data_IF_151869910113
#
_entry.id   IF_151869910113
#
_cell.length_a   1.000
_cell.length_b   1.000
_cell.length_c   1.000
_cell.angle_alpha   90.00
_cell.angle_beta   90.00
_cell.angle_gamma   90.00
#
_symmetry.space_group_name_H-M   'P 1'
#
loop_
_entity.id
_entity.type
_entity.pdbx_description
1 polymer ?
#
# COMPACT_ATOMS: atom_id res chain seq x y z
N UNK A 1 3.82 16.86 10.86
CA UNK A 1 3.72 15.62 11.56
C UNK A 1 4.89 15.08 11.55
N UNK A 2 5.27 14.08 12.35
CA UNK A 2 6.64 13.10 12.28
C UNK A 2 6.96 12.53 11.23
N UNK A 3 5.74 11.72 10.45
CA UNK A 3 5.71 10.89 9.03
C UNK A 3 6.36 11.78 7.88
N UNK A 4 5.98 13.08 8.01
CA UNK A 4 6.19 14.02 7.08
C UNK A 4 8.00 14.51 7.11
N UNK A 5 8.43 14.62 8.11
CA UNK A 5 9.56 14.97 8.33
C UNK A 5 10.63 13.66 7.83
N UNK A 6 10.31 12.40 8.35
CA UNK A 6 10.62 11.16 7.82
C UNK A 6 10.79 10.80 6.76
N UNK A 7 9.65 10.92 5.74
CA UNK A 7 9.20 11.12 4.16
C UNK A 7 10.39 12.19 3.38
N UNK A 8 10.68 13.16 4.30
CA UNK A 8 11.52 14.16 3.77
C UNK A 8 13.01 13.88 3.81
N UNK A 9 13.07 13.35 4.61
CA UNK A 9 14.83 12.59 4.91
C UNK A 9 15.12 11.89 4.28
N UNK A 10 13.78 10.52 3.74
CA UNK A 10 13.86 9.73 2.69
C UNK A 10 13.95 10.33 1.32
N UNK A 11 13.44 11.34 1.07
CA UNK A 11 14.02 11.95 -0.30
C UNK A 11 15.34 12.24 -0.69
N UNK A 12 15.63 11.86 0.33
CA UNK A 12 17.41 12.54 -0.05
C UNK A 12 18.59 11.20 0.54
N UNK A 13 17.87 10.23 0.47
CA UNK A 13 18.57 9.15 1.22
C UNK A 13 19.34 8.13 0.20
N UNK A 14 20.85 7.83 0.32
CA UNK A 14 21.16 7.35 -1.38
C UNK A 14 20.52 5.89 -1.10
N UNK A 15 19.92 5.10 -0.22
CA UNK A 15 19.19 3.94 -0.35
C UNK A 15 17.81 4.14 -1.50
N UNK A 16 17.52 5.52 -0.61
CA UNK A 16 16.05 5.23 -1.32
C UNK A 16 16.05 6.03 -2.89
N UNK A 17 17.27 7.06 -3.57
CA UNK A 17 17.82 7.31 -4.51
C UNK A 17 17.77 6.76 -5.80
N UNK A 18 18.50 5.55 -5.36
CA UNK A 18 19.59 4.06 -5.90
C UNK A 18 18.71 3.38 -6.21
N UNK A 19 17.18 3.18 -5.47
CA UNK A 19 16.51 2.05 -5.67
C UNK A 19 15.42 1.64 -6.57
N UNK A 20 15.48 1.26 -7.58
CA UNK A 20 14.55 1.15 -9.08
C UNK A 20 12.77 1.15 -8.14
N UNK A 21 12.35 0.70 -7.42
CA UNK A 21 11.01 1.03 -6.79
C UNK A 21 11.16 1.32 -5.47
N UNK A 22 9.82 1.71 -5.02
CA UNK A 22 9.63 2.66 -3.88
C UNK A 22 8.23 2.32 -3.05
N UNK A 23 8.12 1.69 -2.30
CA UNK A 23 6.85 1.85 -1.24
C UNK A 23 7.23 2.12 0.02
N UNK A 24 6.55 3.58 0.56
CA UNK A 24 6.50 3.81 1.96
C UNK A 24 5.36 3.05 2.50
N UNK A 25 5.62 2.27 3.56
CA UNK A 25 4.52 1.62 4.60
C UNK A 25 4.97 2.33 5.77
N UNK A 26 3.69 2.34 6.70
CA UNK A 26 3.71 2.36 8.44
C UNK A 26 3.96 1.10 8.84
N UNK A 27 4.20 1.04 10.05
CA UNK A 27 4.51 -0.12 11.20
C UNK A 27 3.97 -1.44 10.89
N UNK A 28 2.63 -0.74 10.64
CA UNK A 28 1.48 -1.91 11.28
C UNK A 28 0.98 -2.67 9.74
N UNK A 29 1.65 -2.53 8.38
CA UNK A 29 1.53 -2.70 7.08
C UNK A 29 2.45 -3.97 6.47
N UNK A 30 1.82 -4.59 6.01
CA UNK A 30 2.54 -6.21 5.68
C UNK A 30 1.98 -6.34 3.96
N UNK A 31 2.96 -6.21 3.23
CA UNK A 31 2.42 -6.50 1.69
C UNK A 31 2.35 -8.12 1.69
N UNK A 32 1.25 -8.18 1.04
CA UNK A 32 1.06 -10.10 0.80
C UNK A 32 0.76 -10.33 -0.59
N UNK A 33 1.85 -10.86 -1.38
CA UNK A 33 1.70 -11.21 -2.85
C UNK A 33 0.92 -12.33 -3.05
N UNK A 34 0.21 -12.21 -3.80
CA UNK A 34 -0.83 -13.82 -4.24
C UNK A 34 0.01 -14.50 -5.40
N UNK A 35 0.59 -14.13 -6.24
CA UNK A 35 1.21 -14.84 -7.49
C UNK A 35 2.50 -15.19 -7.40
N UNK A 36 3.01 -16.12 -8.12
CA UNK A 36 4.58 -16.69 -8.34
C UNK A 36 4.80 -17.17 -6.91
N UNK A 37 6.09 -16.73 -7.04
CA UNK A 37 6.72 -17.48 -5.70
C UNK A 37 6.45 -16.31 -4.71
N UNK A 38 5.39 -15.50 -4.52
CA UNK A 38 4.86 -14.41 -3.48
C UNK A 38 6.05 -13.57 -3.29
N UNK A 39 6.97 -13.16 -4.43
CA UNK A 39 7.46 -12.01 -3.91
C UNK A 39 7.20 -11.17 -4.73
N UNK A 40 7.82 -9.57 -4.71
CA UNK A 40 7.69 -8.26 -5.23
C UNK A 40 7.97 -8.98 -6.94
N UNK A 41 8.99 -9.74 -7.02
CA UNK A 41 9.60 -9.61 -8.45
C UNK A 41 8.68 -10.04 -9.14
N UNK A 42 8.03 -11.22 -8.73
CA UNK A 42 6.97 -12.00 -9.25
C UNK A 42 5.77 -11.03 -8.98
N UNK A 43 5.21 -10.30 -8.58
CA UNK A 43 4.08 -9.67 -8.49
C UNK A 43 4.31 -8.30 -10.15
N UNK A 44 5.52 -7.47 -10.15
CA UNK A 44 6.08 -7.28 -11.34
C UNK A 44 6.11 -7.99 -12.24
N UNK A 45 6.71 -8.95 -12.87
CA UNK A 45 6.68 -9.93 -13.66
C UNK A 45 4.93 -10.35 -13.93
N UNK A 46 4.07 -10.38 -13.02
CA UNK A 46 2.59 -10.03 -13.38
C UNK A 46 1.96 -9.33 -14.09
N UNK A 47 2.32 -8.03 -13.93
CA UNK A 47 1.86 -6.78 -14.26
C UNK A 47 3.25 -5.91 -15.23
N UNK A 48 3.76 -6.56 -16.77
CA UNK A 48 4.58 -5.93 -17.29
C UNK A 48 4.03 -4.45 -17.86
N UNK A 49 4.75 -3.80 -17.89
CA UNK A 49 4.65 -2.29 -18.04
C UNK A 49 4.05 -1.36 -16.89
N UNK A 50 3.83 -2.36 -15.64
CA UNK A 50 3.35 -1.23 -14.81
C UNK A 50 4.35 -0.69 -14.43
N UNK A 51 4.27 1.17 -13.98
CA UNK A 51 4.95 2.20 -13.64
C UNK A 51 4.50 2.01 -12.24
N UNK A 52 3.71 1.54 -12.18
CA UNK A 52 2.60 2.34 -10.13
C UNK A 52 1.55 1.50 -10.20
N UNK A 53 2.14 0.64 -8.60
CA UNK A 53 0.86 -0.73 -8.40
C UNK A 53 0.42 0.23 -6.77
N UNK A 54 -0.81 -0.04 -7.32
CA UNK A 54 -1.42 0.19 -5.57
C UNK A 54 -2.15 -1.10 -4.95
N UNK A 55 -1.22 -1.14 -3.76
CA UNK A 55 -1.85 -2.23 -2.69
C UNK A 55 -2.52 -1.51 -1.44
N UNK A 56 -4.31 -2.07 -2.06
CA UNK A 56 -5.36 -1.56 -1.05
C UNK A 56 -4.99 -2.43 0.14
N UNK A 57 -5.67 -1.86 0.88
CA UNK A 57 -5.73 -2.37 2.23
C UNK A 57 -6.68 -3.44 2.74
N UNK A 58 -6.53 -4.22 3.32
CA UNK A 58 -7.12 -5.08 3.54
C UNK A 58 -7.03 -5.64 5.25
N UNK A 59 -8.17 -4.78 6.00
CA UNK A 59 -7.71 -4.25 7.36
C UNK A 59 -8.25 -6.16 8.03
N UNK A 60 -7.63 -6.11 8.95
CA UNK A 60 -6.98 -7.34 10.06
C UNK A 60 -7.53 -6.05 11.38
N UNK A 61 -8.84 -7.03 12.26
CA UNK A 61 -9.37 -6.99 13.62
C UNK A 61 -8.96 -7.57 14.53
N UNK A 62 -8.72 -7.07 15.84
CA UNK A 62 -8.34 -7.65 16.68
C UNK A 62 -9.07 -8.71 17.00
N UNK A 63 -9.99 -9.27 16.62
CA UNK A 63 -11.06 -10.61 16.82
C UNK A 63 -11.59 -10.69 18.28
N UNK A 64 -11.89 -9.69 18.66
CA UNK A 64 -12.13 -9.92 20.07
C UNK A 64 -11.04 -10.28 21.17
N UNK A 65 -9.37 -10.08 20.39
CA UNK A 65 -8.71 -10.25 21.89
C UNK A 65 -8.33 -9.18 23.02
N UNK A 66 -8.68 -9.37 24.51
CA UNK A 66 -8.48 -8.59 25.39
C UNK A 66 -7.39 -8.38 25.88
N UNK A 67 -6.51 -9.63 25.42
CA UNK A 67 -5.16 -9.81 26.82
C UNK A 67 -4.13 -9.15 25.47
N UNK A 68 -2.91 -8.68 26.11
CA UNK A 68 -1.85 -8.60 24.94
C UNK A 68 -1.17 -9.78 25.33
N UNK A 69 -0.61 -10.07 23.94
CA UNK A 69 0.51 -11.20 23.63
C UNK A 69 1.85 -10.78 23.17
N UNK A 70 2.93 -10.77 23.50
CA UNK A 70 3.97 -10.58 23.07
C UNK A 70 4.09 -11.72 21.76
N UNK A 71 4.02 -11.66 20.41
CA UNK A 71 3.65 -12.03 19.31
C UNK A 71 3.54 -11.31 17.91
N UNK A 72 3.87 -11.64 17.27
CA UNK A 72 3.84 -10.92 15.73
C UNK A 72 2.20 -10.95 16.16
N UNK A 73 2.00 -9.39 15.52
CA UNK A 73 0.63 -8.67 14.78
C UNK A 73 0.08 -9.85 13.64
N UNK A 74 1.21 -10.34 13.04
CA UNK A 74 0.37 -11.50 12.01
C UNK A 74 -0.16 -12.38 12.43
N UNK A 75 0.26 -12.99 13.62
CA UNK A 75 0.00 -14.21 14.47
C UNK A 75 -0.88 -14.31 15.15
N UNK A 76 -1.32 -12.92 16.00
CA UNK A 76 -2.17 -12.50 16.43
C UNK A 76 -3.70 -12.33 16.09
N UNK A 77 -3.67 -11.61 15.07
CA UNK A 77 -4.70 -10.90 14.44
C UNK A 77 -4.80 -11.53 13.28
N UNK A 78 -5.62 -12.60 12.97
CA UNK A 78 -5.56 -13.67 11.60
C UNK A 78 -7.18 -13.31 10.95
N UNK A 79 -8.04 -12.43 11.32
CA UNK A 79 -9.33 -12.35 11.23
C UNK A 79 -9.43 -11.12 10.17
N UNK A 80 -9.19 -11.01 8.66
CA UNK A 80 -9.51 -10.06 8.16
C UNK A 80 -11.12 -9.54 7.67
N UNK A 81 -10.80 -8.17 7.30
CA UNK A 81 -12.30 -7.87 6.46
C UNK A 81 -12.63 -8.54 4.88
N UNK A 82 -13.59 -8.58 4.73
CA UNK A 82 -14.13 -9.13 3.39
C UNK A 82 -13.18 -8.56 2.19
N UNK A 83 -13.03 -9.22 1.36
CA UNK A 83 -12.49 -8.78 -0.04
C UNK A 83 -13.25 -7.82 -0.66
N UNK A 84 -14.24 -7.85 -0.68
CA UNK A 84 -15.25 -6.59 -1.10
C UNK A 84 -16.19 -6.14 -0.65
N UNK A 85 -15.56 -4.37 -0.16
CA UNK A 85 -15.89 -3.58 0.91
C UNK A 85 -17.58 -2.50 -0.26
N UNK A 86 -18.82 -2.65 -0.02
CA UNK A 86 -18.99 -1.29 -0.49
C UNK A 86 -19.30 0.15 0.83
N UNK A 87 -18.71 -0.46 2.12
CA UNK A 87 -18.22 0.68 3.31
C UNK A 87 -17.99 0.30 3.93
N UNK A 88 -16.55 1.07 5.14
CA UNK A 88 -16.39 2.65 4.59
C UNK A 88 -15.55 2.62 3.66
N UNK A 89 -15.38 3.90 2.83
CA UNK A 89 -14.15 4.04 2.27
C UNK A 89 -12.92 4.11 2.17
N UNK A 90 -12.87 4.40 4.03
CA UNK A 90 -11.67 4.50 4.32
C UNK A 90 -10.97 3.06 4.31
N UNK A 91 -11.90 2.16 4.60
CA UNK A 91 -11.10 0.62 4.54
C UNK A 91 -10.70 0.01 2.93
N UNK A 92 -10.79 1.13 1.84
CA UNK A 92 -9.79 1.25 0.81
C UNK A 92 -8.80 1.97 0.48
N UNK A 93 -8.29 2.24 1.36
CA UNK A 93 -7.07 3.35 1.20
C UNK A 93 -6.05 2.20 1.06
N UNK A 94 -5.13 2.62 -0.07
CA UNK A 94 -3.99 2.21 -0.92
C UNK A 94 -2.43 2.73 -0.27
N UNK A 95 -1.21 2.04 -0.37
CA UNK A 95 0.14 2.55 -0.93
C UNK A 95 0.50 2.05 -1.60
N UNK A 96 0.98 3.05 -2.40
CA UNK A 96 1.56 2.88 -3.97
C UNK A 96 3.15 2.46 -3.88
N UNK A 97 3.65 1.11 -4.35
CA UNK A 97 4.76 0.81 -5.44
C UNK A 97 4.98 1.54 -6.65
N UNK A 98 5.52 2.13 -6.52
CA UNK A 98 6.21 3.24 -7.76
C UNK A 98 7.62 2.79 -8.05
N UNK A 99 8.01 2.94 -9.41
CA UNK A 99 9.33 2.97 -10.42
C UNK A 99 9.43 4.33 -9.62
N UNK A 100 11.22 3.94 -9.36
CA UNK A 100 11.76 5.01 -9.21
C UNK A 100 12.65 5.67 -9.86
N UNK A 101 11.66 5.97 -11.80
CA UNK A 101 12.10 6.97 -12.65
C UNK A 101 12.13 7.99 -13.15
N UNK A 102 12.27 9.01 -11.89
CA UNK A 102 12.42 10.53 -12.12
C UNK A 102 10.91 10.90 -12.35
N UNK A 103 9.56 9.94 -12.42
CA UNK A 103 8.24 10.46 -12.70
C UNK A 103 7.71 11.52 -11.34
N UNK A 104 8.31 11.33 -10.49
CA UNK A 104 7.78 11.76 -9.15
C UNK A 104 8.81 12.43 -8.30
N UNK A 105 9.14 13.78 -8.20
CA UNK A 105 9.83 14.32 -6.82
C UNK A 105 10.07 14.41 -5.61
N UNK A 106 9.26 13.42 -5.01
CA UNK A 106 9.05 13.32 -3.71
C UNK A 106 7.73 11.76 -3.35
N UNK A 107 8.45 11.68 -2.22
CA UNK A 107 7.75 10.10 -1.63
C UNK A 107 6.31 10.85 -1.03
N UNK A 108 4.91 10.52 -0.45
CA UNK A 108 4.03 10.47 0.12
C UNK A 108 3.94 9.34 0.43
N UNK A 109 2.58 9.63 1.80
CA UNK A 109 2.19 8.34 2.61
C UNK A 109 1.32 7.58 1.62
N UNK A 110 0.86 8.00 0.77
CA UNK A 110 -0.51 6.85 0.12
C UNK A 110 0.23 6.70 -1.75
N UNK A 111 0.66 7.54 -2.64
CA UNK A 111 1.12 7.49 -3.26
C UNK A 111 2.32 8.99 -3.76
N UNK A 112 3.30 8.98 -4.97
CA UNK A 112 4.06 9.40 -4.69
C UNK A 112 3.18 10.90 -5.06
N UNK A 113 4.09 12.25 -5.00
CA UNK A 113 3.95 13.61 -5.07
C UNK A 113 5.35 14.18 -6.05
N UNK A 114 4.59 15.69 -6.07
CA UNK A 114 5.55 16.32 -7.01
C UNK A 114 5.33 15.54 -8.56
N UNK A 115 4.55 15.38 -9.09
CA UNK A 115 4.99 14.93 -10.71
C UNK A 115 5.39 16.25 -11.54
N UNK A 116 6.53 14.94 -12.50
CA UNK A 116 6.97 15.59 -13.67
C UNK A 116 6.35 15.19 -14.93
N UNK A 117 5.47 16.83 -15.79
CA UNK A 117 4.56 16.97 -16.27
C UNK A 117 4.64 15.95 -17.61
N UNK A 118 5.78 15.63 -18.43
CA UNK A 118 6.07 15.15 -19.63
C UNK A 118 5.83 13.60 -18.68
N UNK A 119 6.93 12.77 -18.16
CA UNK A 119 7.22 11.53 -17.23
C UNK A 119 5.94 10.90 -16.34
N UNK A 120 5.23 12.35 -16.01
CA UNK A 120 4.23 11.28 -15.06
C UNK A 120 2.68 11.02 -15.97
N UNK A 121 2.80 11.69 -17.27
CA UNK A 121 2.10 11.31 -18.36
C UNK A 121 1.78 10.00 -19.15
N UNK A 122 3.11 9.49 -18.91
CA UNK A 122 3.83 8.54 -19.34
C UNK A 122 3.12 7.35 -18.77
N UNK A 123 2.85 7.32 -17.49
CA UNK A 123 3.15 6.46 -16.46
C UNK A 123 1.76 5.19 -15.81
N UNK A 124 1.95 4.08 -16.56
CA UNK A 124 0.89 3.28 -16.48
C UNK A 124 0.73 2.84 -14.99
N UNK A 125 -0.51 3.25 -14.11
CA UNK A 125 -1.27 2.21 -12.87
C UNK A 125 -1.87 1.27 -12.95
N UNK A 126 -1.96 0.08 -11.92
CA UNK A 126 -2.33 -0.72 -12.11
C UNK A 126 -2.89 -1.00 -10.51
N UNK A 127 -4.18 -1.52 -10.57
CA UNK A 127 -4.09 -2.08 -9.27
C UNK A 127 -3.78 -3.10 -8.29
N UNK A 128 -4.45 -3.59 -7.41
CA UNK A 128 -3.63 -4.82 -6.91
C UNK A 128 -4.58 -6.09 -7.45
N UNK A 129 -5.58 -6.30 -7.95
CA UNK A 129 -6.23 -6.99 -9.06
C UNK A 129 -5.72 -6.71 -10.36
N UNK A 130 -4.76 -6.97 -10.94
CA UNK A 130 -3.92 -6.22 -11.97
C UNK A 130 -4.76 -4.99 -13.19
N UNK A 131 -5.90 -4.47 -12.84
CA UNK A 131 -6.68 -3.49 -13.88
C UNK A 131 -5.78 -2.41 -14.14
N UNK A 132 -5.42 -2.18 -14.89
CA UNK A 132 -5.08 -0.56 -14.76
C UNK A 132 -6.00 0.24 -14.96
N UNK A 133 -5.44 1.14 -14.18
CA UNK A 133 -5.89 2.48 -12.99
C UNK A 133 -6.30 3.97 -14.36
N UNK A 134 -7.50 4.43 -14.19
CA UNK A 134 -7.80 5.13 -15.32
C UNK A 134 -6.71 6.71 -14.70
N UNK A 135 -6.62 7.52 -15.61
CA UNK A 135 -5.48 8.97 -15.23
C UNK A 135 -6.42 9.79 -13.84
N UNK A 136 -7.55 9.10 -13.83
CA UNK A 136 -8.21 10.08 -12.36
C UNK A 136 -7.24 10.11 -10.89
N UNK A 137 -6.68 8.45 -10.95
CA UNK A 137 -5.96 8.13 -10.34
C UNK A 137 -4.43 8.57 -9.63
N UNK A 138 -4.06 9.14 -10.65
CA UNK A 138 -2.94 9.83 -11.37
C UNK A 138 -2.35 11.24 -10.36
N UNK A 139 -3.86 11.56 -9.82
CA UNK A 139 -4.07 13.30 -9.51
C UNK A 139 -4.13 13.09 -8.47
N UNK A 140 -4.75 11.82 -7.68
CA UNK A 140 -4.87 12.61 -6.13
C UNK A 140 -5.80 11.71 -5.14
N UNK A 141 -5.95 10.66 -5.80
CA UNK A 141 -6.70 9.92 -5.38
C UNK A 141 -5.92 8.39 -3.91
N UNK A 142 -6.56 8.77 -3.40
CA UNK A 142 -6.01 7.97 -2.79
C UNK A 142 -6.81 6.27 -1.82
N UNK A 143 -7.69 6.06 -2.71
CA UNK A 143 -8.65 4.84 -2.23
C UNK A 143 -8.93 4.34 -3.36
N UNK A 144 -9.14 2.83 -3.27
CA UNK A 144 -9.35 2.29 -4.08
C UNK A 144 -11.48 2.16 -4.50
N UNK A 145 -11.81 0.78 -5.58
CA UNK A 145 -12.68 1.44 -6.09
C UNK A 145 -13.37 0.63 -4.91
N UNK A 146 -14.72 0.86 -4.92
CA UNK A 146 -15.82 0.23 -3.62
C UNK A 146 -16.14 -1.32 -4.68
N UNK A 147 -16.80 -2.54 -3.83
CA UNK A 147 -18.24 -2.94 -4.44
C UNK A 147 -17.00 -3.83 -5.38
N UNK A 148 -15.89 -3.97 -5.41
CA UNK A 148 -15.28 -5.30 -6.20
C UNK A 148 -14.31 -5.32 -5.34
N UNK A 149 -13.61 -6.80 -6.11
CA UNK A 149 -12.25 -7.24 -5.35
C UNK A 149 -10.63 -6.38 -6.00
N UNK A 150 -9.97 -5.93 -5.15
CA UNK A 150 -9.14 -5.22 -5.30
C UNK A 150 -7.66 -5.93 -4.92
N UNK A 151 -7.77 -7.41 -4.60
CA UNK A 151 -6.97 -7.73 -4.42
C UNK A 151 -5.91 -9.29 -5.04
N UNK A 152 -6.90 -9.80 -5.79
CA UNK A 152 -6.24 -11.14 -6.56
C UNK A 152 -5.26 -11.10 -6.47
N UNK A 153 -4.10 -10.23 -7.07
CA UNK A 153 -2.20 -10.39 -7.01
C UNK A 153 -1.71 -9.85 -5.89
N UNK A 154 -2.15 -8.90 -5.74
CA UNK A 154 -1.36 -7.99 -4.02
C UNK A 154 -2.34 -7.57 -3.18
N UNK A 155 -2.06 -7.50 -1.90
CA UNK A 155 -3.19 -6.72 -0.48
C UNK A 155 -1.79 -6.19 0.09
N UNK A 156 -2.53 -5.02 0.91
CA UNK A 156 -1.63 -4.67 1.84
C UNK A 156 -3.04 -5.06 3.32
N UNK A 157 -1.88 -6.15 3.82
CA UNK A 157 -2.40 -6.37 5.30
C UNK A 157 -1.88 -5.43 6.49
N UNK A 158 -3.71 -4.43 7.00
CA UNK A 158 -3.38 -3.58 7.65
C UNK A 158 -3.97 -3.53 8.82
N UNK A 159 -2.70 -3.65 9.86
CA UNK A 159 -3.10 -4.34 11.43
C UNK A 159 -3.17 -2.82 12.18
N UNK A 160 -4.53 -1.91 12.34
CA UNK A 160 -4.49 -0.63 13.16
C UNK A 160 -5.03 -0.83 14.29
N UNK A 161 -5.38 -2.25 15.34
CA UNK A 161 -5.86 -2.63 16.04
C UNK A 161 -4.89 -3.44 17.27
N UNK A 162 -4.36 -2.80 18.05
CA UNK A 162 -4.15 -3.90 18.87
C UNK A 162 -5.09 -4.79 19.94
N UNK A 163 -4.54 -5.57 20.79
CA UNK A 163 -5.41 -6.25 22.05
C UNK A 163 -5.95 -5.22 22.83
N UNK A 164 -7.53 -5.25 23.47
CA UNK A 164 -8.12 -4.30 23.85
C UNK A 164 -7.28 -3.67 25.03
N UNK A 165 -6.69 -4.08 26.21
CA UNK A 165 -5.71 -3.99 26.56
C UNK A 165 -4.48 -2.96 26.46
N UNK A 166 -4.52 -2.70 25.20
CA UNK A 166 -3.36 -1.92 24.34
C UNK A 166 -3.92 -0.70 24.61
N UNK A 167 -5.07 -0.08 24.43
CA UNK A 167 -5.33 0.52 24.42
C UNK A 167 -5.99 1.73 25.84
N UNK A 168 -5.78 0.67 27.03
CA UNK A 168 -5.90 1.29 28.10
C UNK A 168 -4.89 1.74 29.00
N UNK A 169 -3.60 1.66 28.34
CA UNK A 169 -2.46 2.41 29.01
C UNK A 169 -2.23 3.80 28.68
#
# INVERSE_FOLDING_TARGET
>A
GPQWAALKQADRHGLVTGADWLLPLDIDEFVNVHVGDRTIPALLAALPGATAITLTWRLFGNAGAVEYIDAPVTESFIRAAPHVLYWPWRAHLFKTLVRNDGSYGKLGVHRPRAPVADRAASQRWFDGAGRELPRAFHRGRIFSDLGRDNHALVQLNHYPLGAMESFLV
#
